data_IF_703193183524
#
_entry.id   IF_703193183524
#
_cell.length_a   1.000
_cell.length_b   1.000
_cell.length_c   1.000
_cell.angle_alpha   90.00
_cell.angle_beta   90.00
_cell.angle_gamma   90.00
#
_symmetry.space_group_name_H-M   'P 1'
#
loop_
_entity.id
_entity.type
_entity.pdbx_description
1 polymer ?
#
# COMPACT_ATOMS: atom_id res chain seq x y z
N UNK A 1 24.63 48.88 0.28
CA UNK A 1 25.03 48.14 0.91
C UNK A 1 23.86 47.55 1.60
N UNK A 2 23.55 46.69 1.56
CA UNK A 2 23.86 45.06 1.12
C UNK A 2 22.24 44.56 0.68
N UNK A 3 22.18 44.12 -0.61
CA UNK A 3 21.29 43.17 -1.08
C UNK A 3 21.08 42.02 -0.61
N UNK A 4 20.41 41.24 0.01
CA UNK A 4 20.31 40.03 0.88
C UNK A 4 19.60 39.00 -0.68
N UNK A 5 20.06 38.12 -1.04
CA UNK A 5 19.71 37.65 -2.46
C UNK A 5 19.22 36.27 -1.88
N UNK A 6 17.71 35.73 -1.57
CA UNK A 6 17.38 34.97 -1.03
C UNK A 6 17.73 33.84 -1.97
N UNK A 7 18.28 32.43 -1.72
CA UNK A 7 18.75 31.60 -2.54
C UNK A 7 17.32 30.61 -2.25
N UNK A 8 16.48 30.61 -3.29
CA UNK A 8 15.62 29.75 -3.26
C UNK A 8 15.97 28.32 -4.06
N UNK A 9 16.25 27.38 -3.16
CA UNK A 9 16.27 26.09 -3.23
C UNK A 9 15.00 25.56 -4.23
N UNK A 10 15.41 24.96 -5.18
CA UNK A 10 14.29 24.48 -6.05
C UNK A 10 14.56 22.47 -5.30
N UNK A 11 13.50 22.60 -4.28
CA UNK A 11 13.26 20.52 -4.11
C UNK A 11 12.57 20.44 -5.25
N UNK A 12 13.33 20.12 -5.69
CA UNK A 12 12.72 18.70 -6.92
C UNK A 12 12.90 17.77 -6.59
N UNK A 13 11.10 17.24 -6.72
CA UNK A 13 10.37 16.19 -6.04
C UNK A 13 11.46 14.55 -6.58
N UNK A 14 11.91 13.81 -5.55
CA UNK A 14 12.34 12.46 -6.10
C UNK A 14 11.59 12.02 -6.57
N UNK A 15 11.61 11.84 -8.12
CA UNK A 15 9.73 10.67 -8.39
C UNK A 15 10.57 9.15 -7.82
N UNK A 16 9.29 8.84 -7.16
CA UNK A 16 10.04 7.70 -6.82
C UNK A 16 9.38 6.30 -8.33
N UNK A 17 10.64 5.69 -8.79
CA UNK A 17 10.52 5.17 -9.49
C UNK A 17 10.03 3.82 -8.84
N UNK A 18 8.59 3.64 -8.96
CA UNK A 18 8.36 2.70 -8.48
C UNK A 18 8.61 0.91 -9.63
N UNK A 19 8.75 -0.04 -9.34
CA UNK A 19 8.82 -0.71 -10.52
C UNK A 19 7.30 -1.38 -10.56
N UNK A 20 6.62 -1.45 -11.99
CA UNK A 20 5.29 -2.63 -11.84
C UNK A 20 5.79 -4.26 -11.66
N UNK A 21 4.63 -4.21 -10.95
CA UNK A 21 4.94 -5.74 -10.24
C UNK A 21 5.03 -6.90 -11.89
N UNK A 22 5.66 -7.66 -11.93
CA UNK A 22 5.70 -8.66 -13.19
C UNK A 22 4.54 -9.67 -13.11
N UNK A 23 4.63 -10.24 -14.18
CA UNK A 23 3.51 -11.38 -14.34
C UNK A 23 3.59 -12.07 -13.42
N UNK A 24 5.19 -12.73 -13.15
CA UNK A 24 5.11 -13.66 -12.40
C UNK A 24 5.05 -13.60 -10.36
N UNK A 25 5.53 -12.24 -10.13
CA UNK A 25 4.72 -11.36 -8.94
C UNK A 25 3.43 -11.52 -8.47
N UNK A 26 2.65 -11.34 -9.58
CA UNK A 26 1.14 -11.72 -9.84
C UNK A 26 0.38 -12.80 -9.91
N UNK A 27 1.07 -13.69 -10.25
CA UNK A 27 0.58 -15.17 -9.88
C UNK A 27 1.14 -15.55 -9.07
N UNK A 28 2.26 -15.77 -8.26
CA UNK A 28 2.50 -15.85 -6.86
C UNK A 28 1.55 -15.59 -5.72
N UNK A 29 1.27 -13.80 -6.05
CA UNK A 29 0.45 -13.39 -4.77
C UNK A 29 -0.84 -14.10 -5.22
N UNK A 30 -1.69 -14.08 -6.17
CA UNK A 30 -2.79 -14.56 -6.26
C UNK A 30 -2.98 -16.43 -5.85
N UNK A 31 -2.24 -16.99 -6.20
CA UNK A 31 -1.74 -18.46 -5.61
C UNK A 31 -2.08 -17.81 -4.18
N UNK A 32 -0.85 -17.36 -3.39
CA UNK A 32 -1.28 -17.12 -1.85
C UNK A 32 -2.15 -16.89 -1.33
N UNK A 33 -3.02 -15.56 -1.79
CA UNK A 33 -4.24 -14.67 -1.39
C UNK A 33 -5.78 -16.42 -1.72
N UNK A 34 -4.63 -17.07 -2.61
CA UNK A 34 -6.29 -18.74 -2.74
C UNK A 34 -6.31 -19.22 -2.09
N UNK A 35 -4.95 -19.49 -0.76
CA UNK A 35 -4.88 -20.68 -0.34
C UNK A 35 -5.40 -20.86 0.98
N UNK A 36 -5.87 -21.74 1.79
CA UNK A 36 -6.24 -21.89 2.72
C UNK A 36 -6.06 -21.41 3.79
N UNK A 37 -4.51 -21.15 4.07
CA UNK A 37 -4.12 -19.99 4.90
C UNK A 37 -4.65 -18.39 5.28
N UNK A 38 -5.64 -18.62 4.07
CA UNK A 38 -6.03 -17.45 4.33
C UNK A 38 -7.83 -17.61 4.78
N UNK A 39 -8.00 -18.49 4.48
CA UNK A 39 -9.67 -18.82 5.06
C UNK A 39 -10.66 -17.30 4.53
N UNK A 40 -10.32 -17.39 3.63
CA UNK A 40 -11.78 -16.01 3.12
C UNK A 40 -11.13 -14.94 3.13
N UNK A 41 -11.46 -13.83 3.48
CA UNK A 41 -10.66 -12.65 2.97
C UNK A 41 -12.53 -11.50 3.64
N UNK A 42 -13.39 -11.81 4.02
CA UNK A 42 -14.19 -11.20 4.56
C UNK A 42 -13.82 -9.84 5.40
N UNK A 43 -14.48 -8.90 5.99
CA UNK A 43 -14.34 -7.93 7.05
C UNK A 43 -14.39 -8.28 8.21
N UNK A 44 -13.54 -7.80 9.11
CA UNK A 44 -13.51 -8.44 10.63
C UNK A 44 -13.01 -9.96 10.82
N UNK A 45 -11.94 -10.56 9.99
CA UNK A 45 -11.81 -11.72 10.11
C UNK A 45 -9.94 -11.85 9.84
N UNK A 46 -9.45 -12.80 10.35
CA UNK A 46 -8.11 -13.37 10.50
C UNK A 46 -7.74 -13.33 8.79
N UNK A 47 -8.42 -13.41 7.88
CA UNK A 47 -8.20 -13.56 6.51
C UNK A 47 -8.04 -12.69 6.15
N UNK A 48 -8.72 -11.29 6.37
CA UNK A 48 -8.55 -9.87 5.95
C UNK A 48 -7.04 -9.81 6.48
N UNK A 49 -6.84 -10.05 7.91
CA UNK A 49 -5.55 -9.06 8.39
C UNK A 49 -4.19 -9.77 8.20
N UNK A 50 -4.42 -10.97 7.71
CA UNK A 50 -3.19 -11.83 6.70
C UNK A 50 -3.10 -10.91 5.19
N UNK A 51 -4.59 -10.51 4.32
CA UNK A 51 -4.50 -9.98 3.28
C UNK A 51 -3.71 -8.63 3.13
N UNK A 52 -4.21 -8.11 4.20
CA UNK A 52 -3.81 -6.43 4.43
C UNK A 52 -2.57 -6.55 4.51
N UNK A 53 -2.07 -7.78 5.47
CA UNK A 53 -0.48 -7.69 5.76
C UNK A 53 0.24 -7.89 4.59
N UNK A 54 0.07 -8.94 3.72
CA UNK A 54 0.77 -9.52 2.56
C UNK A 54 0.35 -8.11 1.50
N UNK A 55 -0.13 -7.50 1.28
CA UNK A 55 -0.58 -6.65 0.32
C UNK A 55 0.56 -5.34 0.49
N UNK A 56 0.60 -5.02 2.01
CA UNK A 56 1.45 -4.04 2.43
C UNK A 56 2.81 -4.34 1.87
N UNK A 57 3.38 -5.02 2.61
CA UNK A 57 4.21 -6.25 1.98
C UNK A 57 5.03 -6.02 0.73
N UNK A 58 3.80 -6.62 -0.43
CA UNK A 58 4.15 -6.59 -1.45
C UNK A 58 4.46 -5.38 -1.97
N UNK A 59 3.63 -4.48 -1.73
CA UNK A 59 3.84 -3.13 -2.20
C UNK A 59 5.21 -2.50 -1.86
N UNK A 60 5.42 -2.21 -0.55
CA UNK A 60 6.62 -2.11 -0.11
C UNK A 60 7.67 -2.40 -0.64
N UNK A 61 7.99 -3.80 -0.79
CA UNK A 61 8.56 -4.39 -1.83
C UNK A 61 9.11 -4.15 -2.93
N UNK A 62 8.19 -3.36 -4.05
CA UNK A 62 8.07 -2.55 -5.19
C UNK A 62 8.81 -1.05 -4.92
N UNK A 63 8.69 -0.75 -3.69
CA UNK A 63 9.59 0.59 -3.57
C UNK A 63 8.00 1.72 -3.82
N UNK A 64 7.20 1.35 -3.68
CA UNK A 64 6.09 1.91 -3.33
C UNK A 64 5.83 2.76 -1.92
N UNK A 65 5.41 3.96 -1.98
CA UNK A 65 5.16 4.49 -0.43
C UNK A 65 3.61 4.79 -0.49
N UNK A 66 3.05 4.47 1.28
CA UNK A 66 1.65 4.78 1.18
C UNK A 66 0.79 6.02 0.85
N UNK A 67 -0.32 5.32 -0.05
CA UNK A 67 -1.19 6.47 -0.58
C UNK A 67 -2.49 7.25 0.49
N UNK A 68 -2.46 6.80 1.55
CA UNK A 68 -3.51 7.52 2.40
C UNK A 68 -2.93 7.87 3.71
N UNK A 69 -2.41 9.64 2.91
CA UNK A 69 -1.66 10.68 3.98
C UNK A 69 -0.56 9.60 4.73
N UNK A 70 0.32 9.37 4.23
CA UNK A 70 1.43 8.32 4.79
C UNK A 70 0.86 7.08 5.62
N UNK A 71 -0.43 6.64 5.70
CA UNK A 71 -0.91 5.34 5.98
C UNK A 71 -0.86 4.45 4.62
N UNK A 72 -0.65 3.60 4.49
CA UNK A 72 -1.44 1.79 4.19
C UNK A 72 -2.72 1.64 3.44
N UNK A 73 -3.29 2.16 5.22
CA UNK A 73 -4.67 1.42 5.33
C UNK A 73 -5.45 2.45 5.21
N UNK A 74 -7.00 2.66 4.83
CA UNK A 74 -7.79 3.19 5.15
C UNK A 74 -9.17 3.12 5.99
N UNK A 75 -9.49 3.73 6.79
CA UNK A 75 -10.32 2.89 8.09
C UNK A 75 -11.69 3.09 7.36
N UNK A 76 -12.45 1.85 7.43
CA UNK A 76 -13.62 2.03 6.53
C UNK A 76 -14.45 0.99 7.37
N UNK A 77 -15.36 2.06 7.88
CA UNK A 77 -16.36 1.76 9.32
C UNK A 77 -16.99 0.11 8.51
N UNK A 78 -17.54 -0.63 9.37
CA UNK A 78 -18.30 -2.07 9.23
C UNK A 78 -19.29 -1.64 9.56
N UNK A 79 -20.41 -1.74 9.06
CA UNK A 79 -21.83 -1.96 8.54
C UNK A 79 -22.45 -3.44 8.85
N UNK A 80 -23.37 -3.88 9.53
CA UNK A 80 -24.11 -4.86 9.84
C UNK A 80 -25.46 -4.97 9.16
N UNK A 81 -25.92 -5.16 8.04
CA UNK A 81 -27.48 -5.29 7.57
C UNK A 81 -27.68 -6.73 8.68
N UNK A 82 -28.89 -6.34 9.39
CA UNK A 82 -29.58 -6.96 10.37
C UNK A 82 -31.15 -7.26 9.56
N UNK A 83 -31.48 -8.05 8.44
CA UNK A 83 -32.97 -8.61 8.22
C UNK A 83 -33.56 -9.13 9.10
#
# INVERSE_FOLDING_TARGET
MRTILTLLLATTPLAVSAQAPSTDTMKRVVAQLSSDAFQGRAPGTAGEEKTVKLLVDEFSRLGLEPGNNGSWTQDVPLVEITT
#
